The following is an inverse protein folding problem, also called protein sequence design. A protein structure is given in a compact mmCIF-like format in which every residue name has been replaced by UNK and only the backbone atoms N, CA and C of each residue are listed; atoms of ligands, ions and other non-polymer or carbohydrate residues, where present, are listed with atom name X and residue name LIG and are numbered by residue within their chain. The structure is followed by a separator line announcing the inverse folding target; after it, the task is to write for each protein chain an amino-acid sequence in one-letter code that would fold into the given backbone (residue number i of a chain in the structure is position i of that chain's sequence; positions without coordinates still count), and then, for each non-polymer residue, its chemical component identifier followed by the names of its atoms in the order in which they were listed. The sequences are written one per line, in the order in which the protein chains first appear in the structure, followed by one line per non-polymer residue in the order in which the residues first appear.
data_IF_522158354574
#
_entry.id   IF_522158354574
#
_cell.length_a   1.000
_cell.length_b   1.000
_cell.length_c   1.000
_cell.angle_alpha   90.00
_cell.angle_beta   90.00
_cell.angle_gamma   90.00
#
_symmetry.space_group_name_H-M   'P 1'
#
loop_
_entity.id
_entity.type
_entity.pdbx_description
1 polymer ?
#
# COMPACT_ATOMS: atom_id res chain seq x y z
N UNK A 1 14.98 -3.04 11.79
CA UNK A 1 13.54 -2.36 11.55
C UNK A 1 13.10 -3.17 10.28
N UNK A 2 13.91 -3.40 9.36
CA UNK A 2 13.65 -4.38 7.82
C UNK A 2 12.86 -5.46 7.73
N UNK A 3 13.12 -6.37 8.95
CA UNK A 3 12.53 -7.60 8.76
C UNK A 3 10.80 -7.29 8.73
N UNK A 4 10.51 -6.14 10.01
CA UNK A 4 8.89 -5.90 10.18
C UNK A 4 8.07 -5.30 8.92
N UNK A 5 9.34 -4.69 8.11
CA UNK A 5 9.15 -3.76 6.88
C UNK A 5 8.27 -5.05 5.72
N UNK A 6 9.67 -6.07 5.86
CA UNK A 6 9.26 -6.94 4.75
C UNK A 6 7.87 -7.95 5.35
N UNK A 7 7.74 -8.40 6.62
CA UNK A 7 6.97 -9.37 6.89
C UNK A 7 5.69 -8.24 6.66
N UNK A 8 5.17 -7.27 7.33
CA UNK A 8 4.24 -6.23 6.88
C UNK A 8 3.75 -6.23 5.29
N UNK A 9 5.00 -5.80 4.31
CA UNK A 9 4.73 -6.04 3.04
C UNK A 9 3.90 -7.46 2.57
N UNK A 10 4.62 -8.82 3.12
CA UNK A 10 4.32 -10.58 2.85
C UNK A 10 2.79 -10.20 3.38
N UNK A 11 1.83 -9.38 4.50
CA UNK A 11 1.10 -9.35 5.01
C UNK A 11 -0.03 -9.00 3.64
N UNK A 12 0.53 -7.27 3.53
CA UNK A 12 0.05 -6.61 2.75
C UNK A 12 -0.23 -7.60 0.79
N UNK A 13 0.62 -8.33 0.63
CA UNK A 13 0.77 -9.02 -0.46
C UNK A 13 -0.27 -9.82 -0.35
N UNK A 14 -0.84 -10.38 0.44
CA UNK A 14 -1.46 -11.73 1.00
C UNK A 14 -2.88 -11.54 0.88
N UNK A 15 -3.37 -9.77 1.10
CA UNK A 15 -4.41 -9.36 0.90
C UNK A 15 -4.73 -9.12 -0.20
N UNK A 16 -3.62 -8.21 -1.07
CA UNK A 16 -4.25 -7.71 -2.29
C UNK A 16 -4.09 -9.36 -3.15
N UNK A 17 -3.37 -10.70 -2.70
CA UNK A 17 -3.31 -11.62 -3.97
C UNK A 17 -4.97 -12.17 -3.46
N UNK A 18 -5.86 -11.71 -2.34
CA UNK A 18 -6.74 -12.27 -1.87
C UNK A 18 -7.69 -11.31 -2.54
N UNK A 19 -7.45 -10.07 -2.91
CA UNK A 19 -8.25 -9.29 -3.82
C UNK A 19 -7.90 -9.23 -4.91
N UNK A 20 -7.24 -9.98 -5.48
CA UNK A 20 -6.87 -10.64 -6.81
C UNK A 20 -7.74 -11.44 -7.86
N UNK A 21 -7.93 -12.88 -6.52
CA UNK A 21 -8.60 -13.93 -6.57
C UNK A 21 -10.24 -13.57 -6.78
N UNK A 22 -10.69 -12.60 -5.75
CA UNK A 22 -12.04 -12.57 -5.80
C UNK A 22 -12.51 -11.47 -7.06
N UNK A 23 -11.36 -10.20 -7.33
CA UNK A 23 -12.01 -9.11 -7.97
C UNK A 23 -11.32 -9.83 -9.84
N UNK A 24 -10.80 -10.69 -10.27
CA UNK A 24 -10.40 -11.23 -11.17
C UNK A 24 -10.87 -12.93 -11.28
N UNK A 25 -10.18 -13.67 -10.56
CA UNK A 25 -10.85 -14.61 -10.92
C UNK A 25 -12.41 -15.48 -10.79
N UNK A 26 -13.12 -14.53 -10.02
CA UNK A 26 -14.35 -14.80 -9.47
C UNK A 26 -15.43 -14.34 -11.48
N UNK A 27 -14.84 -13.27 -11.44
CA UNK A 27 -15.97 -12.40 -12.80
C UNK A 27 -15.66 -13.41 -14.01
N UNK A 28 -14.00 -14.05 -13.97
CA UNK A 28 -13.53 -14.68 -15.61
C UNK A 28 -14.19 -15.79 -15.46
N UNK A 29 -14.04 -16.97 -13.98
CA UNK A 29 -14.95 -18.01 -13.67
C UNK A 29 -16.77 -17.78 -14.78
N UNK A 30 -17.44 -16.49 -13.99
CA UNK A 30 -18.60 -16.38 -14.24
C UNK A 30 -18.81 -16.36 -15.58
N UNK A 31 -17.61 -15.61 -16.27
CA UNK A 31 -18.05 -14.86 -18.01
C UNK A 31 -17.28 -16.59 -18.77
N UNK A 32 -16.92 -17.19 -18.23
CA UNK A 32 -16.53 -18.37 -18.88
C UNK A 32 -17.28 -19.54 -18.90
N UNK A 33 -18.47 -19.29 -17.78
CA UNK A 33 -19.45 -20.14 -17.71
C UNK A 33 -20.62 -19.27 -18.51
N UNK A 34 -20.27 -17.94 -18.69
CA UNK A 34 -21.96 -17.38 -19.24
C UNK A 34 -21.17 -17.50 -21.08
N UNK A 35 -20.39 -18.32 -21.74
CA UNK A 35 -20.21 -18.54 -22.88
C UNK A 35 -19.89 -17.33 -24.36
N UNK A 36 -19.28 -16.22 -23.55
CA UNK A 36 -19.23 -15.22 -24.49
C UNK A 36 -17.90 -15.99 -25.47
N UNK A 37 -18.50 -16.26 -26.76
CA UNK A 37 -17.40 -17.49 -27.93
C UNK A 37 -16.47 -16.34 -28.76
N UNK A 38 -16.73 -14.81 -28.25
CA UNK A 38 -15.46 -14.21 -28.89
C UNK A 38 -14.35 -13.78 -28.44
N UNK A 39 -13.22 -13.94 -29.32
CA UNK A 39 -12.03 -13.78 -28.46
C UNK A 39 -11.75 -12.57 -28.23
N UNK A 40 -12.09 -11.30 -28.27
CA UNK A 40 -11.62 -10.02 -28.38
C UNK A 40 -12.66 -9.43 -27.18
N UNK A 41 -13.98 -9.72 -26.87
CA UNK A 41 -14.43 -9.85 -25.41
C UNK A 41 -13.38 -10.88 -24.61
N UNK A 42 -13.18 -11.44 -24.88
CA UNK A 42 -12.28 -12.04 -23.21
C UNK A 42 -10.79 -11.34 -23.15
N UNK A 43 -10.68 -10.94 -24.35
CA UNK A 43 -9.33 -10.13 -24.33
C UNK A 43 -9.91 -8.88 -23.58
N UNK A 44 -10.35 -7.82 -23.64
CA UNK A 44 -11.27 -6.80 -23.07
C UNK A 44 -11.15 -6.52 -22.03
N UNK A 45 -12.34 -8.04 -21.25
CA UNK A 45 -12.28 -8.38 -19.85
C UNK A 45 -11.30 -8.55 -19.23
N UNK A 46 -9.86 -9.53 -19.66
CA UNK A 46 -8.89 -9.79 -19.26
C UNK A 46 -8.32 -8.40 -18.79
N UNK A 47 -8.38 -7.59 -19.64
CA UNK A 47 -7.83 -5.98 -19.36
C UNK A 47 -8.35 -5.40 -18.22
N UNK A 48 -9.88 -5.13 -18.57
CA UNK A 48 -10.95 -4.51 -17.41
C UNK A 48 -10.62 -5.38 -16.16
N UNK A 49 -10.10 -6.18 -16.04
CA UNK A 49 -10.21 -6.83 -14.57
C UNK A 49 -9.12 -6.86 -13.91
N UNK A 50 -7.74 -6.83 -14.90
CA UNK A 50 -6.32 -6.57 -14.28
C UNK A 50 -6.66 -4.95 -14.08
N UNK A 51 -7.17 -4.15 -14.64
CA UNK A 51 -7.69 -2.88 -14.21
C UNK A 51 -8.12 -2.14 -13.13
N UNK A 52 -8.63 -3.03 -12.73
CA UNK A 52 -10.11 -3.03 -11.84
C UNK A 52 -9.31 -3.54 -10.57
N UNK A 53 -8.96 -4.86 -10.78
CA UNK A 53 -7.62 -5.26 -9.93
C UNK A 53 -6.76 -4.17 -9.18
N UNK A 54 -5.56 -3.95 -10.16
CA UNK A 54 -4.99 -2.31 -9.16
C UNK A 54 -5.45 -1.06 -8.46
N UNK A 55 -6.67 -0.78 -9.27
CA UNK A 55 -7.73 0.40 -8.81
C UNK A 55 -7.89 -0.59 -7.60
N UNK A 56 -8.93 -1.24 -7.52
CA UNK A 56 -9.45 -1.40 -6.03
C UNK A 56 -8.19 -1.72 -4.88
N UNK A 57 -7.49 -2.42 -5.27
CA UNK A 57 -6.25 -2.46 -4.42
C UNK A 57 -5.58 -1.27 -3.90
N UNK A 58 -5.15 -0.75 -4.91
CA UNK A 58 -4.80 1.11 -4.66
C UNK A 58 -6.39 1.65 -3.84
N UNK A 59 -6.99 1.89 -4.12
CA UNK A 59 -8.53 2.46 -2.96
C UNK A 59 -8.08 1.40 -1.49
N UNK A 60 -8.19 0.04 -1.57
CA UNK A 60 -8.71 -0.36 -0.20
C UNK A 60 -7.22 -0.22 0.33
N UNK A 61 -6.42 -0.24 0.01
CA UNK A 61 -4.99 -0.09 1.20
C UNK A 61 -4.67 1.33 1.12
N UNK A 62 -5.11 2.54 0.16
CA UNK A 62 -4.39 4.01 0.28
C UNK A 62 -5.28 4.55 1.15
N UNK A 63 -6.48 4.16 0.91
CA UNK A 63 -7.84 5.30 1.41
C UNK A 63 -7.71 4.96 3.31
N UNK A 64 -7.17 3.66 3.84
CA UNK A 64 -6.72 3.68 5.15
C UNK A 64 -5.73 4.03 5.52
N UNK A 65 -4.82 3.49 4.59
CA UNK A 65 -3.11 4.56 4.63
C UNK A 65 -3.42 5.96 4.76
N UNK A 66 -4.39 6.98 3.94
CA UNK A 66 -4.55 8.58 4.24
C UNK A 66 -4.85 8.75 5.54
N UNK A 67 -6.10 7.92 6.27
CA UNK A 67 -6.67 8.13 7.41
C UNK A 67 -6.39 7.80 8.94
N UNK A 68 -5.39 6.67 8.51
CA UNK A 68 -4.94 6.00 9.61
C UNK A 68 -3.37 6.04 9.19
N UNK A 69 -2.82 6.63 8.68
CA UNK A 69 -1.47 6.74 8.30
C UNK A 69 -0.95 5.55 8.80
N UNK A 70 -1.73 4.33 8.07
CA UNK A 70 -1.01 2.89 8.50
C UNK A 70 -2.02 1.70 7.35
N UNK A 71 -1.23 0.90 6.51
CA UNK A 71 -1.65 -0.07 6.11
C UNK A 71 -2.10 -0.89 6.90
N UNK A 72 -2.85 -2.03 6.68
CA UNK A 72 -3.83 -3.41 7.51
C UNK A 72 -2.35 -4.18 8.22
N UNK A 73 -1.30 -4.48 7.06
CA UNK A 73 -0.07 -5.34 7.55
C UNK A 73 0.66 -4.43 8.59
N UNK A 74 1.35 -2.82 8.19
CA UNK A 74 1.89 -2.18 8.59
C UNK A 74 1.54 -1.90 10.26
N UNK A 75 0.04 -1.96 10.56
CA UNK A 75 -0.49 -1.76 11.95
C UNK A 75 -0.06 -2.45 12.49
N UNK A 76 -0.46 -4.40 12.59
CA UNK A 76 0.06 -4.77 12.66
C UNK A 76 1.38 -5.38 13.48
N UNK A 77 2.16 -4.62 12.94
CA UNK A 77 3.68 -4.32 13.33
C UNK A 77 4.40 -3.14 13.71
N UNK A 78 3.12 -2.13 14.16
CA UNK A 78 3.32 -1.21 15.13
C UNK A 78 4.18 -0.14 14.10
N UNK A 79 3.61 -0.32 12.42
CA UNK A 79 4.66 0.72 11.62
C UNK A 79 3.21 2.50 11.06
N UNK A 80 3.75 3.03 10.61
CA UNK A 80 3.50 4.20 10.37
C UNK A 80 3.68 4.94 9.05
N UNK A 81 3.41 5.04 8.31
CA UNK A 81 3.13 5.95 6.92
C UNK A 81 3.08 7.67 7.06
N UNK A 82 4.49 8.12 7.22
CA UNK A 82 4.61 9.74 7.27
C UNK A 82 4.41 10.64 6.05
N UNK A 83 4.04 11.44 5.87
CA UNK A 83 4.18 12.37 4.37
C UNK A 83 5.21 12.95 4.87
N UNK A 84 5.63 13.81 3.54
CA UNK A 84 6.33 14.61 3.79
C UNK A 84 6.57 16.13 4.96
N UNK A 85 7.87 16.47 5.32
CA UNK A 85 7.60 17.03 6.58
C UNK A 85 6.67 16.29 7.37
N UNK A 86 6.17 14.96 7.81
CA UNK A 86 5.90 14.72 8.89
C UNK A 86 4.07 15.04 9.06
N UNK A 87 3.92 15.36 7.60
CA UNK A 87 2.28 15.56 7.66
C UNK A 87 1.85 14.28 6.99
N UNK A 88 0.08 14.76 7.42
CA UNK A 88 -0.51 12.93 6.64
C UNK A 88 -0.34 13.14 5.52
N UNK A 89 -0.56 11.81 5.18
CA UNK A 89 -0.43 11.77 3.63
C UNK A 89 -2.00 12.28 3.48
N UNK A 90 -2.02 12.89 2.04
CA UNK A 90 -3.42 12.90 1.43
C UNK A 90 -4.20 11.64 0.66
N UNK A 91 -5.19 11.41 0.81
CA UNK A 91 -6.12 10.43 -0.18
C UNK A 91 -5.24 9.96 -1.59
N UNK A 92 -5.27 11.61 -2.33
CA UNK A 92 -4.27 10.87 -3.53
C UNK A 92 -2.92 10.89 -3.29
N UNK A 93 -2.34 11.06 -2.40
CA UNK A 93 -0.59 10.49 -2.37
C UNK A 93 -0.67 9.19 -1.94
N UNK A 94 -1.76 8.84 -1.01
CA UNK A 94 -1.41 7.12 -0.37
C UNK A 94 -1.99 6.64 -1.48
N UNK A 95 -2.90 6.72 -2.18
CA UNK A 95 -3.53 5.86 -3.75
C UNK A 95 -2.14 5.95 -4.39
N UNK A 96 -1.49 6.89 -5.22
CA UNK A 96 -0.56 6.94 -5.66
C UNK A 96 0.32 6.25 -5.34
N UNK A 97 1.05 5.92 -3.81
CA UNK A 97 1.71 5.41 -3.80
C UNK A 97 1.59 3.95 -3.05
N UNK A 98 0.28 3.71 -3.46
CA UNK A 98 -0.08 2.10 -3.39
C UNK A 98 0.05 1.53 -5.02
N UNK A 99 -0.32 2.40 -6.08
CA UNK A 99 -0.47 2.38 -7.28
C UNK A 99 1.26 1.80 -8.12
N UNK A 100 2.22 2.98 -7.22
CA UNK A 100 3.66 2.49 -7.65
C UNK A 100 4.14 1.35 -6.80
N UNK A 101 3.45 1.01 -5.83
CA UNK A 101 4.14 -0.41 -5.13
C UNK A 101 3.77 -1.55 -6.01
N UNK A 102 2.19 -1.35 -6.03
CA UNK A 102 1.99 -2.19 -7.28
C UNK A 102 2.46 -2.31 -8.39
N UNK A 103 3.07 -1.39 -9.31
CA UNK A 103 3.48 -1.22 -10.55
C UNK A 103 5.17 -2.01 -10.38
N UNK A 104 5.39 -1.28 -8.98
CA UNK A 104 6.85 -1.91 -8.81
C UNK A 104 7.10 -3.37 -8.78
N UNK A 105 5.68 -3.89 -8.14
CA UNK A 105 5.65 -5.46 -8.12
C UNK A 105 5.39 -6.38 -9.31
N UNK A 106 4.65 -5.88 -10.29
CA UNK A 106 3.93 -6.54 -11.45
C UNK A 106 4.92 -5.67 -12.47
N UNK A 107 5.67 -5.14 -13.00
CA UNK A 107 6.24 -4.72 -13.73
C UNK A 107 7.68 -5.01 -13.80
N UNK A 108 7.99 -5.63 -12.33
CA UNK A 108 9.50 -5.97 -12.01
C UNK A 108 9.37 -7.05 -11.42
N UNK A 109 9.33 -8.50 -12.02
CA UNK A 109 9.52 -9.67 -11.17
C UNK A 109 11.21 -9.70 -10.28
N UNK A 110 11.77 -8.61 -10.30
CA UNK A 110 12.62 -8.13 -9.74
C UNK A 110 12.27 -7.24 -8.71
N UNK A 111 11.18 -6.62 -8.59
CA UNK A 111 10.70 -5.57 -7.90
C UNK A 111 10.84 -6.00 -6.34
N UNK A 112 11.10 -6.89 -5.59
CA UNK A 112 11.23 -7.73 -4.50
C UNK A 112 12.55 -6.85 -4.49
N UNK A 113 13.52 -7.48 -5.32
CA UNK A 113 15.16 -7.21 -5.23
C UNK A 113 15.52 -5.58 -5.17
N UNK A 114 14.94 -5.29 -6.11
CA UNK A 114 14.81 -3.80 -6.02
C UNK A 114 14.27 -2.71 -4.62
N UNK A 115 13.05 -3.55 -4.41
CA UNK A 115 12.79 -2.64 -3.02
C UNK A 115 13.69 -3.58 -1.77
N UNK A 116 13.92 -4.79 -1.93
CA UNK A 116 14.99 -4.75 -0.77
C UNK A 116 16.59 -3.88 -0.81
N UNK A 117 17.11 -3.70 -1.94
CA UNK A 117 18.28 -2.89 -2.24
C UNK A 117 17.66 -1.26 -1.49
N UNK A 118 17.06 -1.23 -2.07
CA UNK A 118 16.55 -0.01 -1.77
C UNK A 118 15.99 0.50 0.00
N UNK A 119 15.95 -0.58 0.46
CA UNK A 119 15.34 -0.60 1.88
C UNK A 119 16.46 -1.05 2.54
N UNK A 120 17.29 -1.69 2.03
CA UNK A 120 18.80 -2.22 2.96
C UNK A 120 19.40 -0.65 2.85
N UNK A 121 19.74 -0.26 1.61
CA UNK A 121 20.35 0.67 1.30
C UNK A 121 19.90 2.04 1.69
N UNK A 122 18.80 2.43 1.65
CA UNK A 122 18.40 4.06 2.01
C UNK A 122 17.41 4.24 2.86
N UNK A 123 16.88 2.51 3.42
CA UNK A 123 16.02 2.43 4.73
C UNK A 123 14.33 3.13 4.28
N UNK A 124 14.41 2.93 2.91
CA UNK A 124 12.67 3.90 1.84
C UNK A 124 12.61 3.07 0.69
N UNK A 125 11.60 3.55 0.41
CA UNK A 125 11.22 1.99 -0.95
C UNK A 125 11.06 2.62 -2.18
N UNK A 126 11.28 2.53 -3.16
CA UNK A 126 10.99 3.62 -4.40
C UNK A 126 9.38 4.36 -4.35
N UNK A 127 8.42 3.54 -4.39
CA UNK A 127 7.19 4.61 -3.77
C UNK A 127 6.80 4.99 -2.66
N UNK A 128 7.83 4.69 -1.59
CA UNK A 128 7.76 5.70 -0.90
C UNK A 128 8.63 7.50 -1.19
N UNK A 129 9.35 6.76 -2.02
CA UNK A 129 10.83 8.36 -2.47
C UNK A 129 9.42 9.26 -3.57
N UNK A 130 9.11 7.92 -4.20
CA UNK A 130 7.96 8.50 -5.26
C UNK A 130 7.14 10.00 -4.71
N UNK A 131 6.84 9.81 -3.49
CA UNK A 131 5.55 10.71 -2.57
C UNK A 131 6.20 11.43 -1.61
N UNK A 132 7.39 10.90 -1.35
CA UNK A 132 8.11 12.02 -0.21
C UNK A 132 7.46 11.52 1.28
N UNK A 133 7.23 10.11 1.30
CA UNK A 133 6.73 9.37 2.32
C UNK A 133 7.97 8.91 2.52
N UNK A 134 7.63 8.35 4.11
CA UNK A 134 8.24 7.30 5.34
C UNK A 134 7.59 6.57 6.20
N UNK A 135 7.86 5.42 6.15
CA UNK A 135 7.60 4.48 7.43
C UNK A 135 8.50 4.18 8.87
N UNK A 136 7.35 4.69 9.51
CA UNK A 136 8.36 4.89 10.98
C UNK A 136 7.82 4.09 11.91
N UNK A 137 8.42 3.71 12.77
CA UNK A 137 7.71 3.30 13.95
C UNK A 137 6.71 3.88 14.89
N UNK A 138 5.28 3.49 14.96
CA UNK A 138 4.51 4.18 15.98
C UNK A 138 4.81 4.24 17.17
N UNK A 139 5.92 5.15 17.28
CA UNK A 139 5.95 5.54 18.82
C UNK A 139 4.72 5.89 19.76
N UNK A 140 4.12 5.97 20.96
CA UNK A 140 3.43 6.63 22.10
C UNK A 140 4.07 6.80 22.59
N UNK A 141 3.71 8.43 22.87
CA UNK A 141 4.52 9.81 23.58
C UNK A 141 4.08 9.02 25.22
N UNK A 142 5.45 9.16 25.63
CA UNK A 142 6.08 9.11 27.15
C UNK A 142 4.66 10.10 27.75
N UNK A 143 4.32 9.74 28.93
CA UNK A 143 3.62 10.23 30.13
C UNK A 143 4.09 12.10 29.99
N UNK A 144 5.53 12.20 30.17
CA UNK A 144 6.45 13.41 29.93
C UNK A 144 6.67 14.55 28.35
N UNK A 145 6.29 13.42 27.59
CA UNK A 145 6.23 14.27 26.28
C UNK A 145 4.81 14.96 26.18
N UNK A 146 3.62 13.89 27.19
CA UNK A 146 2.80 14.44 26.74
C UNK A 146 1.83 15.49 27.59
N UNK A 147 2.49 15.34 28.47
CA UNK A 147 2.47 16.72 29.38
C UNK A 147 3.10 18.14 28.72
N UNK A 148 4.20 17.68 28.58
CA UNK A 148 5.15 18.95 27.62
C UNK A 148 4.40 19.72 26.50
N UNK A 149 3.60 18.37 25.47
CA UNK A 149 2.71 18.96 24.30
C UNK A 149 1.52 19.50 25.12
N UNK A 150 0.89 19.18 26.04
CA UNK A 150 0.24 19.65 27.03
C UNK A 150 0.03 21.47 27.14
N UNK A 151 1.40 21.68 27.74
CA UNK A 151 1.50 23.03 28.06
C UNK A 151 1.85 23.56 26.95
N UNK A 152 2.93 23.09 26.39
CA UNK A 152 3.23 23.98 24.50
C UNK A 152 1.64 24.24 24.19
N UNK A 153 0.76 23.41 23.79
CA UNK A 153 -0.42 24.17 23.69
C UNK A 153 -1.47 25.17 24.21
N UNK A 154 -1.11 25.48 25.86
CA UNK A 154 -1.61 26.14 26.68
C UNK A 154 -0.82 27.61 26.32
N UNK A 155 0.22 27.52 25.81
CA UNK A 155 0.76 28.87 25.23
C UNK A 155 1.18 29.59 24.16
N UNK A 156 0.28 28.65 22.83
CA UNK A 156 -0.04 28.99 21.34
C UNK A 156 -1.37 29.70 21.04
#
# INVERSE_FOLDING_TARGET
MVARRLFAAVVDLFWAMTAAAFGIAWPSALLARLSLKSGLVAELWGLAAIALFFLLTAVLLGVPTALWQTTPGKWLFGLEVIGPRARRLTVRSAILRELAKLFTLFVVMFGWLIMLFYLVRQHTTLHDQLVGSQVVRRRKLTATQKRFREAVKRYR
#
